data_IF_395690439494
#
_entry.id   IF_395690439494
#
_cell.length_a   1.000
_cell.length_b   1.000
_cell.length_c   1.000
_cell.angle_alpha   90.00
_cell.angle_beta   90.00
_cell.angle_gamma   90.00
#
_symmetry.space_group_name_H-M   'P 1'
#
loop_
_entity.id
_entity.type
_entity.pdbx_description
1 polymer ?
#
# COMPACT_ATOMS: atom_id res chain seq x y z
N UNK A 1 -14.09 21.36 7.58
CA UNK A 1 -13.93 19.79 6.64
C UNK A 1 -15.74 18.92 7.19
N UNK A 2 -16.36 18.69 5.74
CA UNK A 2 -17.36 18.13 6.19
C UNK A 2 -17.07 16.78 7.14
N UNK A 3 -18.12 16.33 7.96
CA UNK A 3 -17.86 15.29 9.44
C UNK A 3 -17.79 14.18 8.05
N UNK A 4 -18.65 13.98 7.33
CA UNK A 4 -18.74 12.44 6.25
C UNK A 4 -17.26 12.35 5.69
N UNK A 5 -16.74 13.22 5.72
CA UNK A 5 -15.68 13.04 4.12
C UNK A 5 -14.02 12.74 5.04
N UNK A 6 -14.43 13.25 6.60
CA UNK A 6 -13.17 12.35 7.69
C UNK A 6 -13.46 10.77 8.01
N UNK A 7 -14.89 11.10 8.17
CA UNK A 7 -15.55 9.64 7.98
C UNK A 7 -15.02 8.34 7.22
N UNK A 8 -15.10 9.17 5.79
CA UNK A 8 -14.61 8.09 4.64
C UNK A 8 -13.05 7.32 4.83
N UNK A 9 -12.71 8.51 4.93
CA UNK A 9 -11.09 8.75 4.66
C UNK A 9 -10.91 7.76 6.47
N UNK A 10 -11.66 7.96 7.43
CA UNK A 10 -10.91 6.82 8.41
C UNK A 10 -11.59 5.52 8.21
N UNK A 11 -12.63 5.21 7.29
CA UNK A 11 -12.92 3.87 7.19
C UNK A 11 -11.89 3.20 6.16
N UNK A 12 -11.54 4.08 5.28
CA UNK A 12 -10.88 2.94 3.90
C UNK A 12 -9.04 3.12 4.64
N UNK A 13 -8.88 4.23 5.59
CA UNK A 13 -7.62 4.00 6.51
C UNK A 13 -7.78 2.83 7.40
N UNK A 14 -8.94 2.59 8.08
CA UNK A 14 -8.83 1.27 8.83
C UNK A 14 -8.99 -0.03 8.01
N UNK A 15 -9.64 -0.22 7.10
CA UNK A 15 -9.35 -1.55 6.24
C UNK A 15 -8.24 -1.67 5.92
N UNK A 16 -7.34 -0.30 5.37
CA UNK A 16 -5.81 -0.36 4.89
C UNK A 16 -4.72 -0.85 6.07
N UNK A 17 -5.26 -0.53 6.61
CA UNK A 17 -4.18 -0.94 8.45
C UNK A 17 -3.90 -1.96 8.23
N UNK A 18 -5.20 -2.89 7.97
CA UNK A 18 -5.22 -4.83 8.05
C UNK A 18 -5.01 -5.04 9.14
N UNK A 19 -4.96 -4.25 10.40
CA UNK A 19 -4.15 -4.61 11.74
C UNK A 19 -5.48 -5.38 12.62
N UNK A 20 -6.66 -5.04 12.12
CA UNK A 20 -7.63 -6.14 12.75
C UNK A 20 -8.25 -7.18 12.12
N UNK A 21 -8.89 -8.06 12.51
CA UNK A 21 -10.37 -9.08 11.95
C UNK A 21 -11.29 -8.31 11.42
N UNK A 22 -11.62 -7.46 11.80
CA UNK A 22 -12.24 -6.19 11.34
C UNK A 22 -12.24 -5.34 10.63
N UNK A 23 -11.02 -4.84 9.82
CA UNK A 23 -10.55 -4.32 8.89
C UNK A 23 -9.97 -5.41 8.14
N UNK A 24 -9.85 -6.32 7.94
CA UNK A 24 -9.66 -7.84 7.06
C UNK A 24 -10.76 -8.28 6.87
N UNK A 25 -12.07 -8.05 7.33
CA UNK A 25 -12.98 -9.06 6.93
C UNK A 25 -14.14 -8.11 5.85
N UNK A 26 -14.62 -9.59 4.75
CA UNK A 26 -15.08 -8.81 3.71
C UNK A 26 -16.21 -8.61 3.92
N UNK A 27 -17.05 -8.75 4.96
CA UNK A 27 -18.07 -8.13 5.57
C UNK A 27 -17.82 -6.62 5.99
N UNK A 28 -17.10 -6.05 6.39
CA UNK A 28 -16.88 -4.68 7.27
C UNK A 28 -16.37 -3.67 5.52
N UNK A 29 -15.44 -4.80 4.99
CA UNK A 29 -15.15 -4.01 3.30
C UNK A 29 -16.76 -3.96 2.59
N UNK A 30 -17.88 -4.47 2.30
CA UNK A 30 -18.43 -4.68 1.71
C UNK A 30 -19.77 -3.11 2.53
N UNK A 31 -19.55 -3.44 3.94
CA UNK A 31 -20.25 -2.27 4.70
C UNK A 31 -20.23 -0.91 4.23
N UNK A 32 -18.78 -0.53 4.60
CA UNK A 32 -18.03 0.58 4.11
C UNK A 32 -17.73 1.15 2.77
N UNK A 33 -18.17 -0.12 1.32
CA UNK A 33 -18.12 0.36 0.47
C UNK A 33 -19.21 1.00 0.17
N UNK A 34 -20.63 0.03 0.69
CA UNK A 34 -21.81 0.52 0.48
C UNK A 34 -22.38 1.97 1.43
N UNK A 35 -21.56 2.36 2.36
CA UNK A 35 -21.63 3.87 3.22
C UNK A 35 -21.24 4.73 2.01
N UNK A 36 -20.01 4.40 1.40
CA UNK A 36 -19.41 5.12 0.38
C UNK A 36 -20.61 5.71 -0.94
N UNK A 37 -21.18 4.50 -1.21
CA UNK A 37 -21.87 4.15 -2.21
C UNK A 37 -23.62 5.10 -1.69
N UNK A 38 -24.42 4.91 -0.55
CA UNK A 38 -25.04 6.34 -0.11
C UNK A 38 -24.34 7.34 0.02
N UNK A 39 -23.31 7.75 0.26
CA UNK A 39 -22.69 9.19 -0.07
C UNK A 39 -22.97 9.80 -1.31
N UNK A 40 -22.28 8.99 -1.86
CA UNK A 40 -21.88 9.27 -3.69
C UNK A 40 -23.55 9.60 -4.58
N UNK A 41 -24.65 8.74 -4.11
CA UNK A 41 -25.93 8.94 -4.26
C UNK A 41 -26.05 10.13 -3.32
N UNK A 42 -26.16 10.89 -2.28
CA UNK A 42 -26.86 11.86 -1.62
C UNK A 42 -26.16 13.02 -1.86
N UNK A 43 -24.92 12.69 -2.46
CA UNK A 43 -24.37 14.26 -2.79
C UNK A 43 -24.73 14.48 -4.49
N UNK A 44 -25.50 13.45 -4.94
CA UNK A 44 -25.65 13.55 -6.67
C UNK A 44 -24.97 13.52 -7.93
N UNK A 45 -23.74 12.79 -7.34
CA UNK A 45 -22.76 12.79 -7.91
C UNK A 45 -23.04 11.69 -9.00
N UNK A 46 -22.34 12.16 -10.04
CA UNK A 46 -22.78 10.71 -11.49
C UNK A 46 -21.25 9.94 -12.04
N UNK A 47 -21.38 8.84 -12.24
CA UNK A 47 -20.30 8.08 -12.86
C UNK A 47 -19.49 8.32 -13.87
N UNK A 48 -18.45 8.80 -14.11
CA UNK A 48 -17.73 8.89 -14.75
C UNK A 48 -17.79 8.00 -15.93
N UNK A 49 -17.62 8.45 -17.40
CA UNK A 49 -17.56 7.64 -18.73
C UNK A 49 -16.48 6.68 -18.60
N UNK A 50 -15.09 7.04 -18.09
CA UNK A 50 -14.23 6.44 -18.25
C UNK A 50 -14.42 4.80 -17.15
N UNK A 51 -15.21 5.48 -15.67
CA UNK A 51 -15.55 4.35 -15.12
C UNK A 51 -16.46 3.15 -15.30
N UNK A 52 -17.47 3.89 -15.95
CA UNK A 52 -18.65 3.05 -17.03
C UNK A 52 -17.32 1.95 -17.66
N UNK A 53 -16.82 2.54 -18.56
CA UNK A 53 -16.10 1.70 -19.91
C UNK A 53 -14.99 0.71 -19.17
N UNK A 54 -14.06 1.33 -18.11
CA UNK A 54 -13.35 0.37 -17.35
C UNK A 54 -14.30 -0.97 -16.34
N UNK A 55 -15.69 -0.59 -16.03
CA UNK A 55 -16.24 -1.83 -15.53
C UNK A 55 -16.82 -2.72 -16.56
N UNK A 56 -16.46 -2.39 -17.84
CA UNK A 56 -17.30 -2.99 -19.17
C UNK A 56 -16.44 -3.57 -19.32
N UNK A 57 -14.52 -3.32 -19.56
CA UNK A 57 -13.70 -3.78 -19.66
C UNK A 57 -13.33 -4.99 -18.89
N UNK A 58 -13.62 -4.38 -17.62
CA UNK A 58 -13.12 -5.69 -16.10
C UNK A 58 -14.31 -6.42 -16.65
N UNK A 59 -15.25 -6.13 -16.62
CA UNK A 59 -15.61 -7.79 -16.31
C UNK A 59 -16.29 -8.72 -18.12
N UNK A 60 -15.90 -8.09 -18.99
CA UNK A 60 -15.60 -8.64 -19.97
C UNK A 60 -14.45 -9.41 -20.48
N UNK A 61 -13.24 -8.85 -19.43
CA UNK A 61 -12.32 -9.64 -19.55
C UNK A 61 -12.19 -11.07 -18.47
N UNK A 62 -13.00 -11.50 -17.77
CA UNK A 62 -13.72 -12.37 -17.00
C UNK A 62 -13.84 -13.45 -18.25
N UNK A 63 -14.38 -13.32 -19.62
CA UNK A 63 -14.84 -14.65 -20.76
C UNK A 63 -13.30 -14.89 -21.30
N UNK A 64 -12.37 -14.53 -21.47
CA UNK A 64 -10.69 -14.67 -22.32
C UNK A 64 -10.47 -15.20 -21.00
N UNK A 65 -10.23 -14.95 -19.86
CA UNK A 65 -10.23 -15.43 -18.97
C UNK A 65 -10.66 -17.20 -18.61
N UNK A 66 -11.83 -17.50 -18.28
CA UNK A 66 -12.51 -18.61 -18.83
C UNK A 66 -12.32 -19.27 -19.80
N UNK A 67 -12.10 -18.93 -21.19
CA UNK A 67 -11.55 -19.84 -22.08
C UNK A 67 -10.23 -20.51 -21.93
N UNK A 68 -9.04 -19.52 -21.44
CA UNK A 68 -7.89 -19.99 -21.60
C UNK A 68 -7.78 -20.61 -20.27
N UNK A 69 -8.15 -20.53 -19.20
CA UNK A 69 -7.88 -21.16 -17.84
C UNK A 69 -8.69 -22.53 -17.33
N UNK A 70 -10.66 -22.34 -18.07
CA UNK A 70 -11.90 -23.64 -18.26
C UNK A 70 -11.89 -23.34 -16.44
N UNK A 71 -11.49 -22.12 -15.97
CA UNK A 71 -11.37 -21.62 -14.55
C UNK A 71 -11.94 -19.94 -14.79
N UNK A 72 -13.07 -19.42 -13.58
CA UNK A 72 -12.60 -17.95 -13.18
C UNK A 72 -13.43 -18.26 -11.74
N UNK A 73 -12.89 -17.44 -10.33
CA UNK A 73 -13.40 -17.37 -9.51
C UNK A 73 -14.52 -16.17 -9.32
N UNK A 74 -15.36 -16.35 -9.54
CA UNK A 74 -16.39 -15.24 -9.73
C UNK A 74 -16.97 -14.32 -8.59
N UNK A 75 -17.02 -15.00 -7.38
CA UNK A 75 -16.60 -14.64 -6.20
C UNK A 75 -15.83 -13.30 -5.78
N UNK A 76 -14.23 -13.79 -6.31
CA UNK A 76 -13.53 -13.15 -6.46
C UNK A 76 -12.68 -11.85 -6.92
N UNK A 77 -13.65 -12.48 -8.34
CA UNK A 77 -13.94 -10.75 -9.24
C UNK A 77 -14.76 -10.21 -8.55
N UNK A 78 -16.05 -10.59 -8.62
CA UNK A 78 -17.13 -9.38 -7.54
C UNK A 78 -16.50 -8.35 -6.39
N UNK A 79 -15.64 -9.92 -6.02
CA UNK A 79 -15.00 -9.05 -4.43
C UNK A 79 -14.29 -7.74 -4.62
N UNK A 80 -13.12 -8.15 -5.41
CA UNK A 80 -12.09 -7.64 -6.37
C UNK A 80 -12.73 -6.14 -6.71
N UNK A 81 -13.70 -6.39 -7.80
CA UNK A 81 -14.25 -5.08 -8.30
C UNK A 81 -15.22 -4.47 -7.24
N UNK A 82 -15.36 -4.69 -6.01
CA UNK A 82 -16.10 -3.81 -5.13
C UNK A 82 -14.95 -2.94 -4.35
N UNK A 83 -13.60 -3.67 -4.19
CA UNK A 83 -12.72 -3.25 -3.73
C UNK A 83 -12.29 -1.88 -4.40
N UNK A 84 -12.30 -2.17 -5.92
CA UNK A 84 -11.83 -0.91 -6.90
C UNK A 84 -13.14 0.00 -7.25
N UNK A 85 -14.30 -0.17 -6.99
CA UNK A 85 -15.39 0.89 -6.57
C UNK A 85 -15.47 1.22 -5.51
N UNK A 86 -15.07 1.12 -4.27
CA UNK A 86 -14.97 1.46 -3.31
C UNK A 86 -13.91 2.58 -3.03
N UNK A 87 -12.53 2.47 -3.87
CA UNK A 87 -11.78 3.19 -3.97
C UNK A 87 -12.04 4.06 -4.96
N UNK A 88 -12.83 4.18 -6.35
CA UNK A 88 -12.90 5.24 -7.14
C UNK A 88 -14.19 5.60 -6.48
N UNK A 89 -15.09 5.06 -5.51
CA UNK A 89 -16.18 5.95 -5.24
C UNK A 89 -15.93 6.76 -3.95
N UNK A 90 -14.68 6.32 -3.14
CA UNK A 90 -14.21 7.08 -2.35
C UNK A 90 -13.16 8.66 -2.90
N UNK A 91 -12.61 8.30 -3.68
CA UNK A 91 -11.71 9.79 -4.54
C UNK A 91 -12.67 10.30 -4.91
N UNK A 92 -14.02 10.04 -6.08
CA UNK A 92 -15.02 10.75 -6.41
C UNK A 92 -15.39 11.86 -5.23
N UNK A 93 -15.66 11.27 -4.08
CA UNK A 93 -16.62 11.35 -3.32
C UNK A 93 -15.73 13.15 -2.39
N UNK A 94 -14.24 13.01 -2.93
CA UNK A 94 -13.10 13.19 -1.65
C UNK A 94 -12.45 13.84 -2.36
N UNK A 95 -12.32 14.19 -3.92
CA UNK A 95 -11.39 14.44 -4.69
C UNK A 95 -10.28 15.09 -3.90
N UNK A 96 -9.64 15.74 -4.26
CA UNK A 96 -7.86 16.52 -3.93
C UNK A 96 -8.32 16.95 -1.99
N UNK A 97 -9.23 17.18 -1.79
CA UNK A 97 -9.61 17.19 0.15
C UNK A 97 -9.31 15.81 0.35
N UNK A 98 -9.12 14.89 -0.06
CA UNK A 98 -9.08 13.12 0.48
C UNK A 98 -7.04 13.52 0.96
N UNK A 99 -6.32 14.40 0.64
CA UNK A 99 -5.30 14.23 0.66
C UNK A 99 -4.82 15.47 1.72
N UNK A 100 -5.88 15.99 1.80
CA UNK A 100 -5.66 17.01 3.46
C UNK A 100 -6.20 16.16 4.51
N UNK A 101 -6.96 14.99 4.56
CA UNK A 101 -7.60 14.42 5.44
C UNK A 101 -6.74 13.42 5.37
N UNK A 102 -6.26 12.85 4.91
CA UNK A 102 -5.66 11.80 4.80
C UNK A 102 -4.18 12.00 5.69
N UNK A 103 -3.25 13.34 5.09
CA UNK A 103 -2.45 14.05 5.93
C UNK A 103 -3.12 14.20 7.19
N UNK A 104 -3.63 14.93 7.62
CA UNK A 104 -4.40 15.30 8.88
C UNK A 104 -3.87 13.79 10.31
N UNK A 105 -4.81 13.10 9.43
CA UNK A 105 -5.02 11.55 10.01
C UNK A 105 -3.97 10.72 10.36
N UNK A 106 -3.21 10.46 9.56
CA UNK A 106 -1.94 9.78 9.50
C UNK A 106 -1.05 10.39 10.43
N UNK A 107 -0.89 12.06 10.32
CA UNK A 107 0.01 12.52 11.31
C UNK A 107 -0.42 12.55 13.20
N UNK A 108 -1.98 12.41 13.13
CA UNK A 108 -2.33 12.16 14.43
C UNK A 108 -1.67 10.69 15.05
N UNK A 109 -2.31 9.58 13.95
CA UNK A 109 -2.00 8.11 13.95
C UNK A 109 -0.17 8.06 14.05
N UNK A 110 0.63 8.87 13.84
CA UNK A 110 1.75 8.91 13.52
C UNK A 110 2.37 9.54 15.30
N UNK A 111 1.89 10.93 15.83
CA UNK A 111 1.82 10.82 16.98
C UNK A 111 1.23 10.53 18.49
N UNK A 112 0.12 9.38 18.32
CA UNK A 112 -0.05 8.53 18.58
C UNK A 112 1.09 7.15 18.63
N UNK A 113 1.24 6.57 17.99
CA UNK A 113 2.41 5.61 18.12
C UNK A 113 3.71 5.70 18.73
N UNK A 114 3.96 6.96 18.71
CA UNK A 114 5.35 7.35 19.16
C UNK A 114 5.48 7.09 20.61
N UNK A 115 4.23 7.39 21.83
CA UNK A 115 4.52 7.19 23.11
C UNK A 115 3.82 5.67 23.24
N UNK A 116 3.02 4.70 22.28
CA UNK A 116 3.24 3.44 22.62
C UNK A 116 4.46 2.35 22.35
N UNK A 117 5.31 3.21 21.16
CA UNK A 117 6.34 2.42 21.03
C UNK A 117 7.59 2.96 22.03
N UNK A 118 7.42 3.71 22.84
CA UNK A 118 8.45 4.16 23.61
C UNK A 118 7.85 2.72 24.92
N UNK A 119 6.69 2.77 25.27
CA UNK A 119 6.00 2.01 26.22
C UNK A 119 6.65 0.67 25.91
N UNK A 120 6.67 -0.26 24.25
CA UNK A 120 6.71 -0.66 23.67
C UNK A 120 8.40 -1.34 23.99
N UNK A 121 9.62 0.20 23.62
CA UNK A 121 10.82 -0.49 23.88
C UNK A 121 11.37 -0.84 25.22
N UNK A 122 10.19 -0.29 26.31
CA UNK A 122 10.83 0.14 28.21
C UNK A 122 10.36 -1.66 28.35
N UNK A 123 9.04 -1.96 28.38
CA UNK A 123 8.71 -3.08 28.15
C UNK A 123 7.35 -3.55 27.19
N UNK A 124 8.24 -4.52 26.91
CA UNK A 124 7.18 -5.41 25.34
C UNK A 124 5.52 -6.24 25.94
N UNK A 125 6.04 -6.61 27.14
CA UNK A 125 5.03 -7.81 27.40
C UNK A 125 3.90 -6.89 28.30
N UNK A 126 4.36 -5.69 28.49
CA UNK A 126 3.05 -4.65 29.20
C UNK A 126 2.64 -3.91 28.21
N UNK A 127 3.42 -3.55 26.92
CA UNK A 127 3.16 -3.02 26.35
C UNK A 127 1.59 -3.67 25.40
N UNK A 128 2.78 -5.00 24.88
CA UNK A 128 1.93 -5.97 24.36
C UNK A 128 0.12 -6.48 24.95
N UNK A 129 0.80 -6.72 26.41
CA UNK A 129 -0.65 -6.67 27.23
C UNK A 129 -2.00 -5.16 27.40
N UNK A 130 -1.35 -4.16 27.14
CA UNK A 130 -2.03 -3.28 26.88
C UNK A 130 -2.58 -2.54 25.79
N UNK A 131 -2.13 -3.04 24.90
CA UNK A 131 -2.06 -2.82 23.16
C UNK A 131 -3.81 -3.76 22.64
N UNK A 132 -3.11 -4.94 23.28
CA UNK A 132 -4.13 -5.95 23.08
C UNK A 132 -5.37 -6.38 23.78
N UNK A 133 -5.71 -5.43 25.14
CA UNK A 133 -6.90 -5.22 25.63
C UNK A 133 -7.90 -5.47 25.21
N UNK A 134 -8.29 -4.48 24.01
CA UNK A 134 -9.33 -4.59 23.16
C UNK A 134 -10.05 -5.79 22.42
N UNK A 135 -8.95 -6.03 21.97
CA UNK A 135 -8.59 -7.58 20.98
C UNK A 135 -9.07 -8.44 21.77
N UNK A 136 -7.95 -8.72 23.08
CA UNK A 136 -8.44 -10.56 23.74
C UNK A 136 -9.50 -10.32 24.61
N UNK A 137 -10.67 -9.07 24.86
CA UNK A 137 -12.03 -8.56 26.24
C UNK A 137 -13.10 -9.24 25.01
N UNK A 138 -13.12 -9.23 23.64
CA UNK A 138 -14.12 -8.99 22.62
C UNK A 138 -14.27 -10.32 21.50
N UNK A 139 -14.40 -11.88 21.79
CA UNK A 139 -14.24 -12.70 21.12
C UNK A 139 -14.43 -12.14 19.98
N UNK A 140 -15.12 -11.41 19.47
CA UNK A 140 -15.37 -11.13 17.53
C UNK A 140 -13.88 -10.41 17.40
N UNK A 141 -13.12 -9.64 17.94
CA UNK A 141 -12.18 -9.51 17.60
C UNK A 141 -10.75 -10.51 17.83
N UNK A 142 -10.82 -11.17 18.04
CA UNK A 142 -9.63 -11.77 18.40
C UNK A 142 -9.35 -12.37 17.16
N UNK A 143 -7.95 -12.48 16.97
CA UNK A 143 -6.85 -12.33 16.12
C UNK A 143 -5.75 -12.18 16.94
N UNK A 144 -5.00 -13.68 16.28
CA UNK A 144 -3.97 -14.36 16.47
C UNK A 144 -2.86 -13.79 17.94
N UNK A 145 -3.99 -14.16 19.05
CA UNK A 145 -3.78 -12.93 20.46
C UNK A 145 -2.12 -13.20 20.56
N UNK A 146 -1.82 -14.63 20.30
CA UNK A 146 -0.30 -14.52 20.80
C UNK A 146 0.50 -13.86 20.28
N UNK A 147 0.27 -13.59 19.28
CA UNK A 147 1.75 -13.23 17.83
C UNK A 147 0.95 -11.75 17.67
N UNK A 148 -0.10 -11.36 17.69
CA UNK A 148 -0.65 -10.07 17.46
C UNK A 148 -1.50 -9.18 19.16
N UNK A 149 -1.26 -8.05 18.54
CA UNK A 149 -2.24 -6.87 19.69
C UNK A 149 -2.15 -6.17 18.93
N UNK A 150 -3.96 -5.52 19.15
CA UNK A 150 -4.09 -4.11 18.13
C UNK A 150 -5.38 -3.30 19.34
N UNK A 151 -5.01 -2.05 18.96
CA UNK A 151 -6.44 -1.71 19.85
C UNK A 151 -6.81 -0.50 18.99
N UNK A 152 -6.94 -0.82 17.24
CA UNK A 152 -7.09 -0.12 16.34
C UNK A 152 -5.99 1.32 16.14
N UNK A 153 -5.77 1.77 17.37
CA UNK A 153 -4.48 2.76 16.92
C UNK A 153 -3.52 2.62 16.60
N UNK A 154 -3.19 1.34 17.55
CA UNK A 154 -1.35 1.22 17.89
C UNK A 154 -1.70 -0.40 17.59
N UNK A 155 -0.44 -1.18 17.06
CA UNK A 155 -0.94 -2.91 16.62
C UNK A 155 0.93 -3.01 17.05
N UNK A 156 0.69 -4.46 17.47
CA UNK A 156 2.24 -4.85 18.19
C UNK A 156 2.42 -6.68 17.09
N UNK A 157 3.33 -6.78 16.19
CA UNK A 157 3.59 -8.27 15.68
C UNK A 157 4.59 -8.78 16.93
N UNK A 158 4.34 -10.07 17.44
CA UNK A 158 5.16 -10.17 18.49
C UNK A 158 6.72 -10.74 17.59
N UNK A 159 6.33 -10.93 16.30
CA UNK A 159 7.85 -11.49 15.73
C UNK A 159 8.98 -10.61 15.14
N UNK A 160 9.62 -10.22 16.00
CA UNK A 160 10.97 -9.18 16.15
C UNK A 160 10.44 -7.63 15.71
N UNK A 161 9.09 -7.58 16.36
CA UNK A 161 9.04 -6.00 16.07
C UNK A 161 9.08 -5.85 17.71
N UNK A 162 9.46 -6.34 18.31
CA UNK A 162 10.36 -5.50 20.06
C UNK A 162 11.10 -4.11 20.12
N UNK A 163 11.51 -3.95 19.18
CA UNK A 163 12.37 -2.93 18.20
C UNK A 163 11.54 -1.63 16.97
N UNK A 164 10.49 -2.74 16.77
CA UNK A 164 9.82 -2.01 15.80
C UNK A 164 8.65 -1.08 15.62
N UNK A 165 8.44 -0.12 15.43
CA UNK A 165 7.00 0.84 15.45
C UNK A 165 6.14 -0.13 14.54
N UNK A 166 4.92 -0.24 14.55
CA UNK A 166 4.28 -0.38 13.24
C UNK A 166 2.49 -0.10 13.62
N UNK A 167 3.00 1.52 14.13
CA UNK A 167 2.02 2.24 14.14
C UNK A 167 0.70 2.00 14.38
N UNK A 168 -0.65 2.18 13.71
CA UNK A 168 -1.79 1.83 13.40
C UNK A 168 -1.99 0.38 12.58
N UNK A 169 -0.84 0.10 11.51
CA UNK A 169 -1.03 -0.99 10.49
C UNK A 169 -0.74 -2.33 10.51
N UNK A 170 -0.66 -3.06 9.94
CA UNK A 170 -0.46 -4.53 10.16
C UNK A 170 0.97 -4.99 10.66
N UNK A 171 1.91 -3.95 10.33
CA UNK A 171 3.55 -4.21 10.79
C UNK A 171 3.95 -2.66 10.49
N UNK A 172 5.52 -3.07 10.79
CA UNK A 172 6.01 -1.55 10.31
C UNK A 172 6.44 -1.15 9.32
N UNK A 173 6.55 -2.03 7.77
CA UNK A 173 6.62 -1.82 7.01
C UNK A 173 5.22 -1.36 6.25
N UNK A 174 3.88 -1.62 6.75
CA UNK A 174 2.62 -1.11 6.33
C UNK A 174 2.63 0.71 6.78
N UNK A 175 3.15 0.52 7.92
CA UNK A 175 3.18 1.64 8.73
C UNK A 175 3.98 2.58 7.48
N UNK A 176 5.46 2.02 7.89
CA UNK A 176 5.36 3.06 7.17
C UNK A 176 5.60 3.60 5.34
N UNK A 177 5.09 2.38 4.40
CA UNK A 177 4.02 3.56 3.44
C UNK A 177 2.88 4.38 3.51
N UNK A 178 2.56 4.15 4.75
CA UNK A 178 1.45 5.56 5.15
C UNK A 178 2.50 6.61 5.23
N UNK A 179 3.50 6.46 6.15
CA UNK A 179 4.17 7.75 6.09
C UNK A 179 4.64 8.73 5.55
N UNK A 180 5.37 7.58 4.64
CA UNK A 180 6.03 7.78 3.50
C UNK A 180 5.10 8.92 2.41
N UNK A 181 3.70 8.43 2.20
CA UNK A 181 2.52 8.83 1.24
C UNK A 181 2.25 10.54 2.26
N UNK A 182 2.62 9.97 3.54
CA UNK A 182 1.84 11.48 4.63
C UNK A 182 2.95 12.60 4.30
N UNK A 183 4.40 11.90 4.63
CA UNK A 183 5.67 12.94 3.69
C UNK A 183 5.46 13.87 2.74
N UNK A 184 4.61 13.21 1.60
CA UNK A 184 4.91 14.11 0.34
C UNK A 184 4.19 14.16 0.07
N UNK A 185 2.48 14.25 0.89
CA UNK A 185 1.46 15.19 1.00
C UNK A 185 2.00 16.26 1.66
N UNK A 186 2.39 16.05 3.19
CA UNK A 186 2.85 17.27 3.57
C UNK A 186 3.35 18.28 2.91
N UNK A 187 4.37 17.75 2.04
CA UNK A 187 5.73 18.52 1.07
C UNK A 187 4.95 19.17 0.40
N UNK A 188 3.77 18.94 -0.54
CA UNK A 188 3.14 19.89 -1.36
C UNK A 188 1.80 20.48 -0.56
N UNK A 189 1.38 20.39 0.87
CA UNK A 189 0.64 21.49 1.20
C UNK A 189 1.17 22.35 1.70
N UNK A 190 2.39 22.25 2.33
CA UNK A 190 3.30 23.23 2.95
C UNK A 190 4.27 23.63 2.04
N UNK A 191 4.31 23.73 0.78
CA UNK A 191 5.01 24.32 -0.03
C UNK A 191 6.90 23.91 0.61
N UNK A 192 6.80 22.47 0.64
CA UNK A 192 8.02 21.85 1.10
C UNK A 192 9.08 22.57 2.51
N UNK A 193 8.20 23.45 3.39
CA UNK A 193 8.45 24.10 4.23
C UNK A 193 8.61 22.98 5.02
N UNK A 194 9.88 22.81 6.10
CA UNK A 194 10.18 21.87 7.34
C UNK A 194 9.51 22.45 8.47
N UNK A 195 8.28 21.95 8.78
CA UNK A 195 7.67 22.06 9.71
C UNK A 195 7.07 20.85 10.98
N UNK A 196 6.26 21.02 12.45
CA UNK A 196 6.53 20.10 13.22
C UNK A 196 5.79 18.63 12.38
N UNK A 197 5.18 18.71 11.59
CA UNK A 197 4.33 17.86 10.91
C UNK A 197 5.20 16.83 10.77
N UNK A 198 5.96 17.41 9.46
CA UNK A 198 6.52 16.63 8.95
C UNK A 198 8.04 16.26 9.71
N UNK A 199 8.39 16.56 10.70
CA UNK A 199 9.41 16.18 11.55
C UNK A 199 9.19 15.16 12.37
N UNK A 200 7.31 15.26 12.85
CA UNK A 200 7.10 13.75 13.32
C UNK A 200 6.91 12.37 13.18
N UNK A 201 6.20 13.32 11.00
CA UNK A 201 5.96 12.01 10.43
C UNK A 201 7.50 11.45 10.06
N UNK A 202 8.34 11.63 9.84
CA UNK A 202 9.88 11.00 9.49
C UNK A 202 10.18 10.53 11.00
N UNK A 203 10.17 11.48 11.89
CA UNK A 203 10.58 10.33 13.29
C UNK A 203 9.98 9.04 13.18
N UNK A 204 8.79 9.50 13.29
CA UNK A 204 7.65 8.18 12.77
C UNK A 204 8.49 6.96 12.07
N UNK A 205 8.67 7.71 11.06
CA UNK A 205 8.89 6.69 9.76
C UNK A 205 10.77 5.99 10.15
N UNK A 206 11.17 6.68 11.19
CA UNK A 206 12.06 6.08 11.48
C UNK A 206 12.51 5.28 12.78
N UNK A 207 11.53 5.09 13.34
CA UNK A 207 11.24 4.18 14.47
C UNK A 207 10.40 2.78 13.74
N UNK A 208 9.95 2.45 12.45
CA UNK A 208 9.69 1.93 11.94
C UNK A 208 10.63 0.37 11.90
N UNK A 209 12.13 0.76 11.06
CA UNK A 209 13.00 0.08 11.16
C UNK A 209 12.42 -1.20 9.99
N UNK A 210 12.25 0.02 8.55
CA UNK A 210 12.03 -0.78 7.36
C UNK A 210 12.85 0.36 6.33
N UNK A 211 13.70 -0.67 6.47
CA UNK A 211 15.01 -0.48 5.15
C UNK A 211 14.47 0.29 3.86
N UNK A 212 13.20 -0.21 3.56
CA UNK A 212 12.29 0.53 2.48
C UNK A 212 11.98 1.52 2.10
N UNK A 213 11.42 1.51 3.80
CA UNK A 213 10.90 2.88 3.74
C UNK A 213 12.03 4.61 3.96
N UNK A 214 13.29 4.03 4.23
CA UNK A 214 14.55 4.59 4.25
C UNK A 214 14.91 4.67 2.91
N UNK A 215 15.16 3.93 1.87
CA UNK A 215 15.55 3.91 0.65
C UNK A 215 14.63 4.98 -0.13
N UNK A 216 12.96 5.11 0.14
CA UNK A 216 12.23 5.44 -0.58
C UNK A 216 12.03 7.13 -0.26
N UNK A 217 12.72 7.41 1.29
CA UNK A 217 12.54 8.61 1.71
C UNK A 217 14.03 9.17 1.20
N UNK A 218 14.90 8.79 1.18
CA UNK A 218 16.52 8.78 0.64
C UNK A 218 16.63 9.20 -1.03
N UNK A 219 16.00 8.51 -1.70
CA UNK A 219 16.04 8.12 -2.79
C UNK A 219 14.73 9.18 -3.53
N UNK A 220 13.74 8.24 -3.36
CA UNK A 220 12.34 8.77 -4.32
C UNK A 220 12.18 10.32 -3.67
N UNK A 221 11.95 10.06 -2.22
CA UNK A 221 11.47 11.67 -1.64
C UNK A 221 12.66 12.94 -1.72
N UNK A 222 13.77 12.79 -1.68
CA UNK A 222 15.18 13.13 -2.06
C UNK A 222 14.76 13.83 -3.33
N UNK A 223 14.80 13.32 -4.47
CA UNK A 223 14.45 13.71 -5.69
C UNK A 223 13.18 14.54 -6.20
N UNK A 224 12.18 14.24 -5.31
CA UNK A 224 10.68 14.89 -5.08
C UNK A 224 11.02 16.16 -4.43
N UNK A 225 12.23 16.35 -3.31
CA UNK A 225 12.34 17.47 -2.80
C UNK A 225 13.18 18.57 -3.74
N UNK A 226 14.45 17.70 -4.69
CA UNK A 226 15.44 18.39 -5.46
C UNK A 226 14.66 19.41 -6.45
N UNK A 227 13.78 18.70 -7.22
CA UNK A 227 12.64 19.50 -8.63
C UNK A 227 12.30 20.30 -8.12
N UNK A 228 11.53 20.67 -6.88
CA UNK A 228 10.73 21.67 -6.30
C UNK A 228 11.52 22.27 -5.17
N UNK A 229 12.42 22.64 -4.77
CA UNK A 229 13.42 23.29 -3.87
C UNK A 229 14.72 23.21 -4.61
N UNK A 230 15.09 24.73 -4.62
CA UNK A 230 16.76 24.80 -5.06
C UNK A 230 17.55 23.89 -3.80
N UNK A 231 17.67 22.88 -3.46
CA UNK A 231 18.69 22.05 -2.67
C UNK A 231 19.23 21.17 -3.66
N UNK A 232 20.79 21.14 -3.12
CA UNK A 232 21.34 20.84 -3.78
C UNK A 232 21.34 19.24 -3.90
N UNK A 233 21.50 18.37 -5.07
CA UNK A 233 20.95 16.79 -4.64
C UNK A 233 21.89 15.72 -4.13
N UNK A 234 23.19 16.76 -3.81
CA UNK A 234 24.40 15.81 -3.28
C UNK A 234 24.58 16.12 -1.44
N UNK A 235 23.85 16.92 -1.10
CA UNK A 235 23.53 16.89 0.02
C UNK A 235 22.56 15.85 0.13
N UNK A 236 21.68 15.27 -0.30
CA UNK A 236 20.36 14.00 0.16
C UNK A 236 21.57 13.29 -0.45
N UNK A 237 22.19 12.69 -1.36
CA UNK A 237 22.96 11.73 -1.70
C UNK A 237 24.02 11.34 -0.03
N UNK A 238 24.92 12.32 0.22
CA UNK A 238 25.58 12.83 1.19
C UNK A 238 24.79 12.20 2.14
N UNK A 239 23.77 12.77 2.85
CA UNK A 239 22.67 12.16 3.95
C UNK A 239 22.20 10.58 3.68
N UNK A 240 21.81 10.18 2.55
CA UNK A 240 21.81 8.92 2.19
C UNK A 240 23.02 7.93 2.86
N UNK A 241 24.10 8.20 2.33
CA UNK A 241 25.43 7.24 2.09
C UNK A 241 25.71 7.30 3.88
N UNK A 242 25.81 8.68 4.30
CA UNK A 242 25.49 8.53 6.06
C UNK A 242 25.00 7.35 6.68
N UNK A 243 23.85 7.91 6.39
CA UNK A 243 22.44 7.31 6.67
C UNK A 243 22.41 5.48 6.74
N UNK A 244 23.25 4.96 5.35
CA UNK A 244 23.46 3.85 4.99
C UNK A 244 24.46 3.43 5.08
N UNK A 245 25.87 3.82 5.64
CA UNK A 245 26.73 3.38 6.27
C UNK A 245 26.49 2.92 8.38
N UNK A 246 26.01 4.07 8.81
CA UNK A 246 25.21 3.98 10.15
C UNK A 246 24.25 2.77 10.57
N UNK A 247 23.31 2.61 9.53
CA UNK A 247 21.98 1.64 9.73
C UNK A 247 22.95 0.52 9.51
N UNK A 248 23.99 0.12 8.28
CA UNK A 248 24.24 -1.44 7.96
C UNK A 248 25.67 -1.40 8.87
N UNK A 249 26.01 -0.86 9.58
CA UNK A 249 27.44 -0.78 9.96
C UNK A 249 26.77 -1.41 11.37
N UNK A 250 26.05 -1.14 11.80
CA UNK A 250 25.72 -0.77 13.62
C UNK A 250 24.50 -2.13 13.84
N UNK A 251 23.87 -2.50 13.03
CA UNK A 251 22.11 -3.46 13.23
C UNK A 251 22.43 -4.71 12.22
N UNK A 252 23.51 -5.61 13.49
CA UNK A 252 22.90 -6.86 12.99
C UNK A 252 21.52 -7.73 12.04
N UNK A 253 20.49 -7.03 12.79
CA UNK A 253 18.94 -7.05 12.35
C UNK A 253 19.49 -6.78 10.53
N UNK A 254 19.79 -5.72 10.62
CA UNK A 254 19.62 -5.50 8.92
C UNK A 254 20.50 -6.37 7.60
N UNK A 255 21.82 -6.30 8.37
CA UNK A 255 22.36 -7.51 7.71
C UNK A 255 21.76 -8.63 7.51
N UNK A 256 21.45 -8.95 9.18
CA UNK A 256 20.56 -10.49 8.76
C UNK A 256 19.51 -10.26 7.85
N UNK A 257 18.68 -9.31 7.27
CA UNK A 257 17.42 -9.37 6.70
C UNK A 257 18.17 -9.31 5.17
N UNK A 258 19.36 -8.31 4.99
CA UNK A 258 20.02 -8.60 3.60
C UNK A 258 19.88 -9.75 3.22
N UNK A 259 21.10 -10.54 4.12
CA UNK A 259 21.33 -12.17 3.77
C UNK A 259 20.81 -12.77 3.40
N UNK A 260 19.97 -12.64 4.22
CA UNK A 260 18.21 -13.51 4.26
C UNK A 260 17.79 -13.50 3.26
N UNK A 261 17.72 -12.08 2.58
CA UNK A 261 17.24 -11.92 0.89
C UNK A 261 17.76 -12.25 0.24
N UNK A 262 19.48 -12.82 0.36
CA UNK A 262 20.29 -12.84 -0.41
C UNK A 262 20.33 -14.81 -0.62
N UNK A 263 19.92 -15.12 0.43
CA UNK A 263 20.02 -16.80 0.57
C UNK A 263 18.63 -17.64 0.44
N UNK A 264 17.47 -16.61 0.29
CA UNK A 264 16.37 -17.53 -0.02
C UNK A 264 16.14 -16.98 -1.67
N UNK A 265 17.28 -15.98 -2.46
CA UNK A 265 17.86 -16.10 -3.60
C UNK A 265 18.21 -16.96 -4.06
N UNK A 266 19.18 -17.76 -3.84
CA UNK A 266 20.02 -19.03 -3.89
C UNK A 266 19.47 -20.29 -3.62
N UNK A 267 18.46 -20.36 -2.52
CA UNK A 267 18.00 -21.85 -2.64
C UNK A 267 16.18 -22.10 -3.05
N UNK A 268 16.18 -21.45 -3.96
CA UNK A 268 14.68 -21.33 -4.27
C UNK A 268 14.36 -22.07 -5.08
N UNK A 269 14.80 -23.04 -5.80
CA UNK A 269 15.03 -24.26 -6.07
C UNK A 269 14.78 -25.23 -5.20
N UNK A 270 15.39 -25.28 -4.20
CA UNK A 270 15.17 -26.76 -3.19
C UNK A 270 13.74 -25.89 -2.19
N UNK A 271 13.60 -24.73 -2.40
CA UNK A 271 12.22 -24.44 -1.25
C UNK A 271 10.81 -24.74 -2.17
N UNK A 272 11.09 -24.83 -3.59
CA UNK A 272 10.30 -25.15 -4.49
C UNK A 272 9.80 -26.42 -4.63
N UNK A 273 10.86 -27.44 -4.43
CA UNK A 273 11.16 -28.86 -4.95
C UNK A 273 10.77 -29.70 -3.53
N UNK A 274 10.68 -29.03 -2.26
CA UNK A 274 10.47 -29.53 -0.87
C UNK A 274 9.30 -30.27 -0.35
N UNK A 275 8.81 -31.24 -0.70
CA UNK A 275 7.89 -32.45 -0.28
C UNK A 275 7.19 -32.36 0.97
N UNK A 276 8.61 -31.87 1.96
CA UNK A 276 7.93 -31.67 3.64
C UNK A 276 7.66 -30.58 3.69
N UNK A 277 6.31 -30.67 4.41
CA UNK A 277 5.43 -29.77 5.66
C UNK A 277 4.43 -28.98 4.32
N UNK A 278 3.24 -29.14 5.49
CA UNK A 278 1.77 -28.16 4.56
C UNK A 278 2.09 -26.63 5.34
N UNK A 279 3.14 -26.12 5.25
CA UNK A 279 3.64 -24.58 5.90
C UNK A 279 3.36 -23.90 4.86
N UNK A 280 3.02 -22.33 5.20
CA UNK A 280 3.44 -21.51 4.51
C UNK A 280 4.71 -20.83 4.42
N UNK A 281 5.08 -21.08 3.22
CA UNK A 281 6.39 -20.52 2.93
C UNK A 281 6.51 -18.74 2.28
N UNK A 282 6.72 -17.67 3.09
CA UNK A 282 7.44 -16.68 2.49
C UNK A 282 8.96 -16.54 1.74
N UNK A 283 8.34 -16.06 -0.42
CA UNK A 283 9.63 -16.30 -0.83
C UNK A 283 10.49 -15.24 -0.47
N UNK A 284 10.21 -13.96 -0.08
CA UNK A 284 11.04 -12.65 -0.01
C UNK A 284 10.79 -12.55 -1.29
N UNK A 285 11.28 -10.93 -1.20
CA UNK A 285 10.65 -10.31 -2.57
C UNK A 285 11.45 -10.49 -3.59
N UNK A 286 12.25 -10.83 -4.14
CA UNK A 286 13.35 -11.34 -4.98
C UNK A 286 12.91 -12.87 -5.47
N UNK A 287 12.60 -13.59 -4.49
CA UNK A 287 11.99 -14.73 -4.60
C UNK A 287 10.42 -14.80 -5.40
N UNK A 288 9.97 -13.90 -4.92
CA UNK A 288 8.28 -13.68 -5.22
C UNK A 288 8.62 -13.03 -6.81
N UNK A 289 9.59 -11.96 -6.95
CA UNK A 289 9.85 -11.71 -8.23
C UNK A 289 10.32 -12.75 -8.84
N UNK A 290 11.71 -13.82 -8.90
CA UNK A 290 11.90 -14.66 -9.85
C UNK A 290 10.98 -15.33 -10.29
N UNK A 291 9.88 -16.14 -9.55
CA UNK A 291 9.22 -17.26 -9.94
C UNK A 291 7.84 -16.16 -10.52
N UNK A 292 7.34 -14.92 -10.06
CA UNK A 292 6.23 -14.41 -10.65
C UNK A 292 6.48 -13.94 -12.14
N UNK A 293 7.90 -13.61 -12.52
CA UNK A 293 8.30 -13.27 -13.88
C UNK A 293 8.41 -14.62 -14.85
N UNK A 294 8.62 -15.77 -14.30
CA UNK A 294 8.24 -16.96 -14.84
C UNK A 294 6.73 -17.22 -15.14
N UNK A 295 6.74 -17.07 -14.76
CA UNK A 295 4.63 -17.07 -14.87
C UNK A 295 4.30 -15.89 -15.72
N UNK A 296 4.01 -14.94 -15.69
CA UNK A 296 4.32 -13.39 -16.29
C UNK A 296 4.43 -13.97 -18.28
N UNK A 297 5.86 -14.74 -18.08
CA UNK A 297 6.27 -14.60 -19.33
C UNK A 297 5.66 -15.79 -20.23
N UNK A 298 4.54 -17.04 -19.38
CA UNK A 298 3.60 -17.42 -20.20
C UNK A 298 2.17 -17.07 -20.59
N UNK A 299 1.73 -16.06 -19.92
CA UNK A 299 0.50 -14.74 -20.37
C UNK A 299 1.03 -13.00 -20.02
N UNK A 300 1.90 -12.62 -21.16
CA UNK A 300 2.30 -11.58 -20.76
C UNK A 300 1.75 -10.60 -21.07
N UNK A 301 0.26 -10.48 -21.60
CA UNK A 301 -0.35 -9.49 -22.13
C UNK A 301 -1.81 -8.87 -21.41
N UNK A 302 -2.55 -10.14 -20.77
CA UNK A 302 -3.85 -9.40 -19.77
C UNK A 302 -3.08 -10.66 -18.40
N UNK A 303 -2.14 -11.42 -18.41
CA UNK A 303 -1.69 -12.34 -17.26
C UNK A 303 -2.58 -13.20 -16.73
N UNK A 304 -2.38 -13.48 -15.26
CA UNK A 304 -3.79 -14.97 -15.02
C UNK A 304 -5.19 -14.48 -14.32
N UNK A 305 -5.14 -12.89 -14.50
CA UNK A 305 -6.17 -12.08 -13.59
C UNK A 305 -6.26 -12.69 -12.09
N UNK A 306 -7.28 -12.14 -11.42
CA UNK A 306 -7.28 -12.39 -9.99
C UNK A 306 -7.38 -13.75 -9.50
N UNK A 307 -6.89 -14.67 -10.17
CA UNK A 307 -7.75 -16.37 -9.89
C UNK A 307 -6.55 -16.97 -8.96
N UNK A 308 -6.65 -17.29 -7.83
CA UNK A 308 -6.09 -17.87 -6.53
C UNK A 308 -6.19 -18.97 -6.23
N UNK A 309 -7.07 -19.94 -6.96
CA UNK A 309 -7.56 -21.25 -6.76
C UNK A 309 -6.97 -22.38 -7.88
N UNK A 310 -5.88 -23.22 -7.10
CA UNK A 310 -5.99 -24.45 -7.66
C UNK A 310 -6.92 -25.36 -8.53
N UNK A 311 -7.44 -25.87 -9.30
CA UNK A 311 -8.12 -26.75 -9.45
C UNK A 311 -7.74 -27.95 -9.82
N UNK A 312 -7.23 -29.28 -9.53
CA UNK A 312 -6.71 -30.69 -9.64
C UNK A 312 -6.13 -30.64 -11.58
N UNK A 313 -6.63 -29.85 -12.27
CA UNK A 313 -6.90 -29.87 -14.09
C UNK A 313 -6.27 -28.84 -14.12
N UNK A 314 -5.96 -27.55 -13.14
CA UNK A 314 -5.38 -26.29 -14.53
C UNK A 314 -4.47 -25.44 -13.46
N UNK A 315 -3.07 -25.49 -13.89
CA UNK A 315 -2.32 -24.96 -13.09
C UNK A 315 -2.12 -23.34 -13.47
N UNK A 316 -2.81 -22.61 -12.51
CA UNK A 316 -3.06 -21.02 -13.02
C UNK A 316 -1.82 -20.21 -12.33
N UNK A 317 -1.19 -20.14 -12.03
CA UNK A 317 -0.12 -19.95 -11.46
C UNK A 317 1.08 -20.76 -11.10
N UNK A 318 2.69 -20.75 -10.80
CA UNK A 318 3.35 -21.16 -9.93
C UNK A 318 3.03 -21.95 -8.78
N UNK A 319 2.38 -20.82 -7.80
CA UNK A 319 1.71 -21.60 -6.82
C UNK A 319 1.04 -22.65 -6.66
N UNK A 320 0.57 -22.96 -7.62
CA UNK A 320 -0.66 -24.45 -7.89
C UNK A 320 0.06 -25.46 -8.36
N UNK A 321 1.83 -25.63 -8.75
CA UNK A 321 2.44 -26.67 -9.20
C UNK A 321 2.50 -27.41 -8.06
N UNK A 322 2.68 -27.21 -7.06
CA UNK A 322 3.07 -28.01 -5.62
C UNK A 322 1.87 -27.82 -4.79
N UNK A 323 1.05 -29.08 -4.49
CA UNK A 323 -0.09 -28.79 -3.54
C UNK A 323 0.20 -29.28 -1.91
N UNK A 324 1.31 -29.15 -1.87
CA UNK A 324 2.04 -29.39 -0.38
C UNK A 324 2.64 -28.11 0.35
N UNK A 325 2.88 -27.00 -0.39
CA UNK A 325 3.44 -26.08 0.10
C UNK A 325 2.72 -24.68 -0.62
N UNK A 326 2.22 -23.77 0.46
CA UNK A 326 1.73 -22.30 -0.04
C UNK A 326 2.95 -21.31 0.22
N UNK A 327 3.19 -20.88 -1.36
CA UNK A 327 3.98 -20.08 -1.26
C UNK A 327 3.48 -18.57 -1.35
N UNK A 328 3.92 -17.86 -0.32
CA UNK A 328 3.46 -16.55 0.23
C UNK A 328 4.16 -15.10 -1.26
N UNK A 329 3.29 -14.43 -2.13
CA UNK A 329 4.41 -13.72 -3.04
C UNK A 329 4.28 -12.17 -2.25
N UNK A 330 5.63 -11.49 -1.41
CA UNK A 330 5.17 -10.31 -1.52
C UNK A 330 5.81 -9.21 -1.69
N UNK A 331 5.99 -9.70 -3.19
CA UNK A 331 6.67 -8.60 -4.16
C UNK A 331 5.10 -8.36 -4.75
N UNK A 332 4.47 -6.70 -4.08
CA UNK A 332 3.34 -6.28 -5.17
C UNK A 332 3.43 -5.87 -6.62
N UNK A 333 4.90 -5.62 -7.35
CA UNK A 333 4.78 -4.97 -8.34
C UNK A 333 5.10 -6.16 -9.10
N UNK A 334 5.88 -7.64 -9.13
CA UNK A 334 5.19 -8.52 -9.75
C UNK A 334 4.39 -9.55 -9.78
N UNK A 335 3.48 -9.34 -8.34
CA UNK A 335 2.49 -9.85 -8.42
C UNK A 335 1.21 -9.25 -8.94
N UNK A 336 1.39 -7.68 -9.44
CA UNK A 336 0.62 -6.92 -10.40
C UNK A 336 0.96 -7.09 -12.08
N UNK A 337 2.25 -7.41 -11.87
CA UNK A 337 2.73 -8.20 -13.86
C UNK A 337 1.75 -8.83 -13.67
N UNK A 338 2.03 -10.39 -13.49
CA UNK A 338 1.65 -11.37 -13.48
C UNK A 338 -0.58 -11.39 -13.41
N UNK A 339 -0.68 -11.04 -12.40
CA UNK A 339 -2.06 -10.90 -12.61
C UNK A 339 -2.81 -10.16 -13.69
N UNK A 340 -2.10 -8.92 -14.08
CA UNK A 340 -3.12 -7.86 -15.20
C UNK A 340 -1.70 -8.14 -16.33
N UNK A 341 -0.84 -8.64 -16.32
CA UNK A 341 0.26 -8.76 -17.81
C UNK A 341 0.52 -6.95 -18.24
N UNK A 342 0.78 -6.81 -18.91
CA UNK A 342 1.60 -5.61 -19.18
C UNK A 342 0.28 -4.45 -19.56
N UNK A 343 -0.72 -4.72 -19.80
CA UNK A 343 -1.76 -4.30 -19.79
C UNK A 343 -2.08 -3.22 -18.74
N UNK A 344 -2.82 -4.30 -17.77
CA UNK A 344 -2.62 -3.63 -16.44
C UNK A 344 -1.40 -2.73 -15.64
N UNK A 345 0.01 -3.23 -15.66
CA UNK A 345 0.49 -2.94 -15.52
C UNK A 345 0.93 -0.73 -15.80
N UNK A 346 0.74 -1.32 -17.43
CA UNK A 346 0.94 -0.30 -17.98
C UNK A 346 -0.60 1.26 -17.85
N UNK A 347 -1.39 0.51 -17.37
CA UNK A 347 -2.71 0.94 -16.76
C UNK A 347 -2.58 1.38 -15.17
N UNK A 348 -2.06 0.94 -14.29
CA UNK A 348 -1.06 0.86 -13.18
C UNK A 348 -0.32 2.38 -13.23
N UNK A 349 0.94 2.15 -14.19
CA UNK A 349 1.46 3.55 -14.30
C UNK A 349 0.98 4.51 -14.71
N UNK A 350 0.50 4.79 -15.68
CA UNK A 350 -0.51 5.87 -16.50
C UNK A 350 -1.13 6.09 -15.49
N UNK A 351 -2.00 5.78 -14.67
CA UNK A 351 -3.04 6.38 -13.68
C UNK A 351 -2.30 7.07 -12.73
N UNK A 352 -1.41 6.20 -12.04
CA UNK A 352 -0.58 6.98 -10.40
C UNK A 352 0.50 8.48 -11.66
N UNK A 353 0.86 7.93 -12.86
CA UNK A 353 2.03 9.25 -13.33
C UNK A 353 0.34 10.49 -13.70
N UNK A 354 -0.15 10.31 -14.41
CA UNK A 354 -1.16 11.02 -14.65
C UNK A 354 -2.11 11.61 -13.17
N UNK A 355 -2.41 10.71 -12.11
CA UNK A 355 -3.13 11.22 -11.66
C UNK A 355 -2.29 12.16 -10.43
N UNK A 356 -1.08 12.14 -10.31
CA UNK A 356 -0.29 12.82 -9.32
C UNK A 356 0.37 13.95 -10.12
N UNK A 357 0.59 13.68 -11.50
CA UNK A 357 0.55 14.73 -12.66
C UNK A 357 -0.31 16.10 -12.26
N UNK A 358 -1.69 15.76 -12.17
CA UNK A 358 -2.69 16.44 -12.45
C UNK A 358 -2.61 16.75 -10.61
N UNK A 359 -2.59 16.22 -9.60
CA UNK A 359 -2.49 16.39 -8.28
C UNK A 359 -1.31 17.64 -8.15
N UNK A 360 -0.27 17.52 -8.46
CA UNK A 360 1.02 18.50 -8.41
C UNK A 360 0.54 19.80 -9.38
N UNK A 361 -0.06 19.45 -10.70
CA UNK A 361 -0.02 20.63 -11.37
C UNK A 361 -1.07 21.65 -10.62
N UNK A 362 -2.22 21.23 -10.05
CA UNK A 362 -3.14 22.10 -9.26
C UNK A 362 -2.34 23.03 -7.83
N UNK A 363 -1.23 22.33 -7.47
CA UNK A 363 -0.65 22.50 -6.14
C UNK A 363 0.66 23.65 -6.92
N UNK A 364 0.41 23.72 -8.47
CA UNK A 364 2.03 24.41 -8.74
C UNK A 364 3.36 23.56 -8.63
N UNK A 365 3.35 22.26 -8.50
CA UNK A 365 4.34 21.36 -8.21
C UNK A 365 4.92 20.73 -9.53
N UNK A 366 6.02 19.82 -9.05
CA UNK A 366 6.44 19.28 -10.14
C UNK A 366 6.97 17.72 -9.31
N UNK A 367 7.11 16.83 -10.84
CA UNK A 367 7.77 15.74 -10.14
C UNK A 367 6.78 14.29 -9.63
N UNK A 368 5.98 14.22 -10.35
CA UNK A 368 4.81 13.12 -10.82
C UNK A 368 5.82 11.75 -10.83
N UNK A 369 7.52 11.76 -11.44
CA UNK A 369 7.57 10.51 -11.92
C UNK A 369 8.44 10.36 -10.75
N UNK A 370 8.94 11.61 -9.97
CA UNK A 370 9.74 10.39 -8.55
C UNK A 370 8.57 9.57 -7.38
N UNK A 371 7.39 10.56 -7.72
CA UNK A 371 5.79 9.77 -7.06
C UNK A 371 5.63 8.40 -7.69
N UNK A 372 5.61 8.39 -9.00
CA UNK A 372 5.95 7.18 -10.04
C UNK A 372 6.89 6.33 -8.80
N UNK A 373 7.99 6.56 -8.83
CA UNK A 373 9.34 5.70 -8.51
C UNK A 373 9.17 5.17 -7.05
N UNK A 374 8.71 6.10 -6.26
CA UNK A 374 7.92 5.90 -4.58
C UNK A 374 7.06 4.52 -4.51
N UNK A 375 5.98 4.84 -5.80
CA UNK A 375 4.85 3.92 -5.50
C UNK A 375 5.77 2.46 -5.97
N UNK A 376 6.06 2.84 -7.33
CA UNK A 376 6.95 1.13 -7.60
C UNK A 376 7.94 0.19 -6.54
N UNK A 377 8.50 1.42 -5.85
CA UNK A 377 9.71 0.96 -5.20
C UNK A 377 8.42 0.20 -3.70
N UNK A 378 7.22 1.24 -3.33
CA UNK A 378 6.52 0.53 -2.10
C UNK A 378 5.89 -0.95 -3.00
N UNK A 379 5.56 -1.03 -3.92
CA UNK A 379 4.76 -2.14 -4.68
C UNK A 379 6.19 -3.41 -4.45
N UNK A 380 7.37 -2.95 -4.44
CA UNK A 380 8.53 -4.03 -5.05
C UNK A 380 8.37 -4.58 -3.60
N UNK A 381 8.37 -3.97 -2.29
CA UNK A 381 8.40 -4.17 -0.86
C UNK A 381 7.35 -4.38 -0.45
N UNK A 382 6.20 -4.30 -0.94
CA UNK A 382 4.70 -5.10 -0.06
C UNK A 382 4.04 -5.35 -0.92
N UNK A 383 3.46 -6.41 -1.22
CA UNK A 383 1.80 -6.76 -1.78
C UNK A 383 1.03 -5.77 -1.09
N UNK A 384 0.49 -4.87 -2.48
CA UNK A 384 -0.54 -3.49 -2.20
C UNK A 384 -1.88 -3.72 -2.87
N UNK A 385 -2.13 -4.70 -3.67
CA UNK A 385 -2.43 -5.36 -5.10
C UNK A 385 -4.20 -5.45 -4.71
N UNK A 386 -4.46 -5.94 -3.66
CA UNK A 386 -5.73 -5.94 -2.68
C UNK A 386 -5.83 -4.77 -2.13
N UNK A 387 -5.60 -3.43 -1.50
CA UNK A 387 -5.81 -2.74 -0.43
C UNK A 387 -6.23 -1.13 -1.22
N UNK A 388 -7.70 -1.12 -0.64
CA UNK A 388 -8.44 -0.07 -1.13
C UNK A 388 -8.10 1.05 -1.29
N UNK A 389 -7.07 1.59 0.17
CA UNK A 389 -6.44 2.80 -0.12
C UNK A 389 -5.44 3.25 -0.73
N UNK A 390 -4.57 2.05 -1.35
CA UNK A 390 -3.78 2.03 -2.38
C UNK A 390 -4.45 2.26 -4.01
N UNK A 391 -5.35 1.48 -4.04
CA UNK A 391 -6.55 1.44 -5.31
C UNK A 391 -7.04 2.78 -5.68
N UNK A 392 -7.49 3.70 -4.71
CA UNK A 392 -7.61 5.27 -5.16
C UNK A 392 -6.61 5.69 -6.13
N UNK A 393 -5.67 5.60 -5.80
CA UNK A 393 -4.39 6.42 -6.95
C UNK A 393 -4.70 5.67 -8.36
N UNK A 394 -5.30 4.76 -8.52
CA UNK A 394 -5.91 4.16 -10.22
C UNK A 394 -6.99 5.06 -10.59
N UNK A 395 -7.43 6.12 -9.97
CA UNK A 395 -8.67 6.47 -10.35
C UNK A 395 -8.44 8.03 -9.84
N UNK A 396 -7.34 8.67 -9.04
CA UNK A 396 -6.89 9.86 -8.80
C UNK A 396 -7.29 10.61 -10.44
N UNK A 397 -6.75 10.19 -11.50
CA UNK A 397 -6.95 11.23 -12.44
C UNK A 397 -8.10 11.18 -12.91
N UNK A 398 -9.37 10.91 -12.58
CA UNK A 398 -10.79 11.08 -12.53
C UNK A 398 -11.06 12.27 -11.68
N UNK A 399 -10.57 13.01 -11.11
CA UNK A 399 -10.83 13.99 -10.07
C UNK A 399 -10.78 15.37 -11.18
N UNK A 400 -11.68 16.04 -10.97
CA UNK A 400 -11.92 17.13 -11.89
C UNK A 400 -10.85 18.65 -11.19
N UNK A 401 -10.14 19.13 -12.09
CA UNK A 401 -9.63 20.19 -11.46
C UNK A 401 -10.60 21.10 -12.19
N UNK A 402 -10.42 21.86 -10.25
CA UNK A 402 -11.40 22.66 -10.28
C UNK A 402 -10.85 23.90 -11.62
N UNK A 403 -11.63 24.89 -12.49
CA UNK A 403 -11.47 25.67 -13.46
C UNK A 403 -10.81 27.17 -13.08
N UNK A 404 -9.52 26.92 -12.59
CA UNK A 404 -9.02 28.49 -13.14
C UNK A 404 -9.51 29.09 -13.50
N UNK A 405 -10.95 29.65 -13.27
CA UNK A 405 -10.52 31.17 -13.36
C UNK A 405 -9.69 31.85 -13.98
N UNK A 406 -9.09 31.84 -14.89
CA UNK A 406 -8.32 32.66 -15.82
C UNK A 406 -8.63 34.13 -15.05
N UNK A 407 -8.67 34.94 -13.97
CA UNK A 407 -8.62 36.15 -14.31
C UNK A 407 -7.98 36.64 -15.29
N UNK A 408 -8.94 36.97 -16.30
CA UNK A 408 -8.94 37.43 -17.51
C UNK A 408 -8.27 39.06 -16.96
N UNK A 409 -7.19 39.23 -17.28
CA UNK A 409 -6.80 40.79 -16.58
C UNK A 409 -7.63 41.30 -17.25
N UNK A 410 -8.29 42.36 -16.37
CA UNK A 410 -8.70 43.97 -16.80
C UNK A 410 -7.81 44.54 -16.48
N UNK A 411 -7.69 45.61 -17.13
CA UNK A 411 -6.51 47.13 -17.03
C UNK A 411 -5.52 46.54 -18.01
N UNK A 412 -5.53 47.69 -18.92
CA UNK A 412 -5.69 48.93 -19.58
C UNK A 412 -4.27 49.39 -18.98
#
# INVERSE_FOLDING_TARGET
>A
MERTNLFLVCLILFIGAQSSILSQSPIFILGSSFVSLVVFMSRGLKVDRFYIFFSLVYFFLSIPYYLIFNYVDTLYVVYFYILLTYAYLTIRILEYDFFKIFHQVVYILAVISLPFFLIQLINFDFAFTVVGVFQNNFSFLEFNNDMFANNFLFSIEADGAMFRNSGFAWEPKGFSNFLILAIIINSVLYDFKINKKIIILVVALLTTFSTVGYIVLFTGFAGFLFINNKIKIYYVITAFIVFLIVVVSENDFIFDKVSNEIYTMRDQADMIYDKRFFESRSLGRFGSLLIDYNDFLQHPVFGYGIQRKDTSKTQLRTQAKYNYTKLVRVNGLSDRLVTFGLVGMLFYIISIYVGFRRYLFYHNKKGAFFILMIFLMIEFATNLLTDPIWMIFLFLFTVKEPTKLIEEGSDE
#
